data_IF_164611221639
#
_entry.id   IF_164611221639
#
_cell.length_a   1.000
_cell.length_b   1.000
_cell.length_c   1.000
_cell.angle_alpha   90.00
_cell.angle_beta   90.00
_cell.angle_gamma   90.00
#
_symmetry.space_group_name_H-M   'P 1'
#
loop_
_entity.id
_entity.type
_entity.pdbx_description
1 polymer ?
#
# COMPACT_ATOMS: atom_id res chain seq x y z
N UNK A 1 13.69 1.42 19.79
CA UNK A 1 13.69 0.14 19.58
C UNK A 1 12.52 -0.15 18.55
N UNK A 2 12.58 -1.24 17.80
CA UNK A 2 10.75 -2.15 16.66
C UNK A 2 10.29 -2.07 18.42
N UNK A 3 10.34 -2.56 19.65
CA UNK A 3 9.14 -2.28 20.51
C UNK A 3 8.33 -0.87 20.70
N UNK A 4 9.07 0.23 20.25
CA UNK A 4 8.87 1.25 20.63
C UNK A 4 7.88 2.32 19.67
N UNK A 5 8.01 1.36 18.32
CA UNK A 5 7.62 1.66 17.18
C UNK A 5 6.54 0.95 16.72
N UNK A 6 6.20 -0.21 17.36
CA UNK A 6 4.95 -1.08 17.73
C UNK A 6 4.16 -1.39 18.14
N UNK A 7 4.73 -0.11 19.88
CA UNK A 7 3.69 0.32 20.77
C UNK A 7 2.88 1.46 20.41
N UNK A 8 4.04 2.16 19.77
CA UNK A 8 3.43 3.98 18.87
C UNK A 8 2.28 3.54 17.69
N UNK A 9 2.41 2.73 17.10
CA UNK A 9 1.90 2.51 15.89
C UNK A 9 0.32 1.75 16.62
N UNK A 10 0.39 1.05 17.71
CA UNK A 10 -0.65 0.40 17.76
C UNK A 10 -1.68 1.48 19.01
N UNK A 11 -0.86 2.25 19.51
CA UNK A 11 -1.51 3.53 20.06
C UNK A 11 -2.17 4.21 19.10
N UNK A 12 -1.25 5.06 17.75
CA UNK A 12 -2.24 5.59 16.67
C UNK A 12 -3.32 4.38 16.12
N UNK A 13 -2.92 3.22 16.07
CA UNK A 13 -4.40 2.61 15.55
C UNK A 13 -5.36 2.23 16.13
N UNK A 14 -5.06 2.72 17.40
CA UNK A 14 -6.47 2.75 18.63
C UNK A 14 -7.05 3.63 18.68
N UNK A 15 -6.31 4.66 18.14
CA UNK A 15 -7.09 6.15 18.02
C UNK A 15 -7.97 6.87 16.71
N UNK A 16 -7.00 5.84 15.77
CA UNK A 16 -7.59 5.72 14.43
C UNK A 16 -9.03 5.41 14.35
N UNK A 17 -8.70 3.52 15.09
CA UNK A 17 -10.25 3.01 15.36
C UNK A 17 -11.73 3.70 15.98
N UNK A 18 -10.81 4.85 17.13
CA UNK A 18 -12.58 5.26 17.51
C UNK A 18 -12.46 6.51 16.96
N UNK A 19 -12.12 6.95 15.93
CA UNK A 19 -12.33 7.89 14.71
C UNK A 19 -13.77 7.65 13.87
N UNK A 20 -12.87 6.07 13.09
CA UNK A 20 -13.40 5.03 12.35
C UNK A 20 -14.84 4.76 12.44
N UNK A 21 -14.75 4.66 14.30
CA UNK A 21 -16.11 4.10 14.38
C UNK A 21 -17.47 5.35 14.76
N UNK A 22 -17.01 6.54 14.51
CA UNK A 22 -18.00 7.79 14.43
C UNK A 22 -18.48 8.13 13.09
N UNK A 23 -17.49 7.36 12.06
CA UNK A 23 -17.92 7.84 10.39
C UNK A 23 -19.30 6.81 9.75
N UNK A 24 -20.17 7.63 9.56
CA UNK A 24 -21.25 6.79 9.16
C UNK A 24 -20.50 6.86 7.07
N UNK A 25 -20.33 5.64 6.89
CA UNK A 25 -19.73 5.33 5.45
C UNK A 25 -20.69 5.65 4.36
N UNK A 26 -22.17 5.82 4.60
CA UNK A 26 -23.19 5.76 3.59
C UNK A 26 -23.69 7.31 3.45
N UNK A 27 -22.97 8.21 4.25
CA UNK A 27 -22.95 9.41 4.55
C UNK A 27 -21.98 10.41 4.18
N UNK A 28 -20.60 10.02 4.94
CA UNK A 28 -19.51 10.82 5.28
C UNK A 28 -18.79 10.44 4.66
N UNK A 29 -18.03 10.39 3.42
CA UNK A 29 -17.12 10.25 2.40
C UNK A 29 -16.00 11.10 2.96
N UNK A 30 -16.93 12.39 2.93
CA UNK A 30 -15.56 13.26 2.79
C UNK A 30 -15.13 13.25 3.74
N UNK A 31 -15.15 12.69 5.15
CA UNK A 31 -14.13 13.39 6.55
C UNK A 31 -13.58 11.67 6.90
N UNK A 32 -13.94 10.90 5.75
CA UNK A 32 -13.37 9.44 5.77
C UNK A 32 -11.93 9.33 5.24
N UNK A 33 -12.15 10.54 4.02
CA UNK A 33 -11.11 10.45 3.17
C UNK A 33 -9.78 10.81 3.75
N UNK A 34 -9.48 11.89 4.70
CA UNK A 34 -8.37 11.93 5.33
C UNK A 34 -7.85 11.16 6.35
N UNK A 35 -9.10 10.43 7.01
CA UNK A 35 -8.18 9.16 7.81
C UNK A 35 -7.87 8.33 6.99
N UNK A 36 -8.42 7.97 5.88
CA UNK A 36 -8.42 6.54 5.13
C UNK A 36 -6.50 6.88 4.43
N UNK A 37 -6.18 8.19 4.04
CA UNK A 37 -4.85 8.96 3.99
C UNK A 37 -3.76 8.21 4.97
N UNK A 38 -4.31 9.07 6.34
CA UNK A 38 -3.58 8.97 7.34
C UNK A 38 -3.26 6.78 7.90
N UNK A 39 -4.82 6.30 7.35
CA UNK A 39 -4.30 4.68 7.52
C UNK A 39 -3.27 4.26 6.45
N UNK A 40 -2.98 4.55 5.68
CA UNK A 40 -2.69 4.13 4.43
C UNK A 40 -1.01 5.12 4.51
N UNK A 41 -1.03 5.59 5.07
CA UNK A 41 0.67 6.29 5.57
C UNK A 41 1.31 4.97 6.83
N UNK A 42 -0.01 4.56 7.42
CA UNK A 42 0.28 3.81 9.12
C UNK A 42 0.87 2.26 7.79
N UNK A 43 0.14 1.80 6.70
CA UNK A 43 0.26 0.67 6.34
C UNK A 43 1.14 0.44 5.56
N UNK A 44 2.33 1.87 4.89
CA UNK A 44 3.14 1.78 4.17
C UNK A 44 4.76 1.98 4.96
N UNK A 45 4.30 2.37 6.12
CA UNK A 45 5.58 2.06 7.54
C UNK A 45 5.31 0.70 8.21
N UNK A 46 4.54 -0.26 8.29
CA UNK A 46 4.18 -1.14 9.01
C UNK A 46 4.55 -2.13 7.81
N UNK A 47 4.33 -2.28 6.53
CA UNK A 47 4.84 -2.83 4.95
C UNK A 47 6.36 -2.84 5.08
N UNK A 48 6.64 -1.24 4.98
CA UNK A 48 8.41 -1.29 4.92
C UNK A 48 9.30 -1.54 6.21
N UNK A 49 9.05 -2.16 7.53
CA UNK A 49 9.27 -2.55 8.93
C UNK A 49 9.03 -3.66 9.06
N UNK A 50 8.18 -4.56 7.85
CA UNK A 50 8.01 -5.68 7.91
C UNK A 50 8.33 -6.29 6.39
N UNK A 51 8.95 -5.39 5.98
CA UNK A 51 9.99 -5.75 4.25
C UNK A 51 11.26 -5.74 4.95
N UNK A 52 11.61 -4.99 5.99
CA UNK A 52 12.67 -4.71 6.90
C UNK A 52 13.41 -6.51 7.76
N UNK A 53 11.98 -7.05 7.67
CA UNK A 53 12.09 -8.61 8.59
C UNK A 53 11.79 -10.02 7.71
N UNK A 54 11.45 -9.71 6.52
CA UNK A 54 11.93 -11.28 5.52
C UNK A 54 11.38 -10.23 4.08
N UNK A 55 12.18 -10.82 3.19
CA UNK A 55 11.91 -11.22 1.69
C UNK A 55 11.08 -12.34 2.01
N UNK A 56 9.94 -12.59 1.41
CA UNK A 56 9.66 -13.81 1.00
C UNK A 56 8.43 -14.87 1.53
N UNK A 57 7.59 -14.38 2.78
CA UNK A 57 7.03 -15.16 3.43
C UNK A 57 5.51 -14.37 3.73
N UNK A 58 4.99 -13.74 3.45
CA UNK A 58 3.31 -13.44 3.84
C UNK A 58 2.56 -13.60 3.19
N UNK A 59 2.91 -14.49 1.62
CA UNK A 59 2.08 -14.76 1.10
C UNK A 59 1.88 -16.35 1.24
N UNK A 60 2.39 -17.19 1.74
CA UNK A 60 2.77 -18.58 2.22
C UNK A 60 2.70 -19.18 3.69
N UNK A 61 2.77 -17.77 4.20
CA UNK A 61 2.36 -18.36 5.67
C UNK A 61 1.07 -18.03 6.28
N UNK A 62 0.52 -17.50 5.63
CA UNK A 62 -0.97 -17.14 6.08
C UNK A 62 -2.46 -18.65 5.29
N UNK A 63 -1.74 -19.63 4.73
CA UNK A 63 -2.43 -20.68 4.87
C UNK A 63 -1.79 -21.84 5.57
N UNK A 64 -0.81 -21.84 6.40
CA UNK A 64 -0.33 -23.31 7.23
C UNK A 64 -0.27 -23.01 8.86
N UNK A 65 -1.21 -23.34 9.52
CA UNK A 65 -1.08 -24.09 10.93
C UNK A 65 -0.71 -22.70 11.67
N UNK A 66 -2.31 -22.96 12.74
CA UNK A 66 -1.96 -22.78 14.35
C UNK A 66 -0.83 -21.53 14.77
N UNK A 67 -1.56 -20.33 14.37
CA UNK A 67 -0.82 -18.96 15.19
C UNK A 67 -1.00 -19.24 16.94
N UNK A 68 -0.18 -20.17 17.43
CA UNK A 68 0.03 -20.38 18.72
C UNK A 68 0.11 -18.81 19.34
N UNK A 69 -0.40 -18.82 20.84
CA UNK A 69 -0.46 -17.01 21.23
C UNK A 69 0.94 -17.17 21.60
N UNK A 70 1.67 -16.61 20.85
CA UNK A 70 3.18 -15.62 21.03
C UNK A 70 3.07 -13.98 21.15
N UNK A 71 3.52 -13.45 22.36
CA UNK A 71 3.45 -11.98 22.58
C UNK A 71 4.84 -11.24 21.28
N UNK A 72 4.64 -12.10 20.01
CA UNK A 72 6.00 -11.36 19.17
C UNK A 72 5.60 -10.16 18.87
N UNK A 73 6.55 -9.21 18.19
CA UNK A 73 6.70 -7.74 18.06
C UNK A 73 6.11 -7.75 16.68
N UNK A 74 6.43 -8.86 15.70
CA UNK A 74 5.99 -9.22 14.50
C UNK A 74 4.39 -9.57 14.62
N UNK A 75 3.68 -10.03 15.31
CA UNK A 75 2.46 -10.34 15.80
C UNK A 75 1.61 -9.20 15.56
N UNK A 76 2.17 -7.86 16.30
CA UNK A 76 1.60 -6.62 16.66
C UNK A 76 1.19 -6.11 15.47
N UNK A 77 2.35 -6.01 14.99
CA UNK A 77 2.44 -5.26 13.17
C UNK A 77 1.60 -6.17 12.16
N UNK A 78 1.75 -6.93 12.24
CA UNK A 78 0.42 -7.90 11.37
C UNK A 78 -1.07 -7.45 12.16
N UNK A 79 -1.70 -7.55 13.21
CA UNK A 79 -2.47 -7.01 13.18
C UNK A 79 -2.67 -6.09 13.27
N UNK A 80 -2.02 -5.01 13.05
CA UNK A 80 -2.24 -3.44 12.96
C UNK A 80 -2.55 -2.93 11.73
N UNK A 81 -1.51 -4.19 10.58
CA UNK A 81 -2.20 -4.10 9.14
C UNK A 81 -2.83 -5.15 8.75
N UNK A 82 -3.82 -5.94 9.35
CA UNK A 82 -4.66 -6.59 9.06
C UNK A 82 -6.18 -6.08 9.85
N UNK A 83 -5.79 -4.65 10.38
CA UNK A 83 -6.92 -4.22 11.01
C UNK A 83 -7.16 -3.15 10.26
N UNK A 84 -6.17 -2.41 9.34
CA UNK A 84 -6.39 -1.25 8.66
C UNK A 84 -6.74 -1.72 6.94
N UNK A 85 -6.38 -2.88 6.40
CA UNK A 85 -6.57 -3.51 5.41
C UNK A 85 -8.77 -4.05 6.14
N UNK A 86 -8.20 -4.25 6.49
CA UNK A 86 -10.07 -4.33 7.42
C UNK A 86 -11.06 -3.14 6.72
N UNK A 87 -10.65 -2.15 7.49
CA UNK A 87 -11.10 -0.84 7.25
C UNK A 87 -11.14 -0.12 5.91
N UNK A 88 -9.77 -0.31 5.41
CA UNK A 88 -9.80 -0.13 3.53
C UNK A 88 -11.06 -0.86 2.79
N UNK A 89 -10.88 -2.46 3.04
CA UNK A 89 -12.47 -2.82 2.31
C UNK A 89 -13.67 -2.44 2.90
N UNK A 90 -13.56 -2.03 3.79
CA UNK A 90 -15.25 -1.90 4.63
C UNK A 90 -15.49 -0.33 4.02
N UNK A 91 -14.62 0.70 3.48
CA UNK A 91 -14.78 2.25 2.88
C UNK A 91 -14.94 2.18 1.68
N UNK A 92 -14.35 0.52 1.12
CA UNK A 92 -14.07 0.97 -0.76
C UNK A 92 -12.99 1.45 -1.25
N UNK A 93 -12.09 1.16 -0.05
CA UNK A 93 -10.55 1.15 -1.23
C UNK A 93 -9.89 0.55 -1.40
N UNK A 94 -9.69 0.01 -2.37
CA UNK A 94 -8.45 -0.67 -3.20
C UNK A 94 -7.00 -0.78 -4.09
N UNK A 95 -6.58 -1.04 -3.64
CA UNK A 95 -5.19 -1.38 -4.13
C UNK A 95 -4.93 -2.05 -5.46
N UNK A 96 -4.44 -1.63 -6.63
CA UNK A 96 -4.25 -1.34 -7.83
C UNK A 96 -2.95 -1.48 -7.88
N UNK A 97 -2.30 -2.39 -9.40
CA UNK A 97 -1.04 -2.56 -9.52
C UNK A 97 -1.04 -2.32 -11.19
N UNK A 98 -0.69 -1.42 -11.62
CA UNK A 98 -0.69 -1.39 -13.62
C UNK A 98 0.45 -1.64 -13.84
N UNK A 99 1.21 -2.51 -13.52
CA UNK A 99 2.41 -3.51 -14.39
C UNK A 99 1.56 -3.83 -15.60
N UNK A 100 2.52 -3.13 -16.72
CA UNK A 100 1.73 -3.77 -18.09
C UNK A 100 0.56 -2.39 -18.79
N UNK A 101 0.19 -2.50 -18.19
CA UNK A 101 -0.99 -1.30 -17.99
C UNK A 101 -0.03 0.23 -19.22
N UNK A 102 -0.66 1.13 -19.68
CA UNK A 102 -0.09 2.25 -20.64
C UNK A 102 -0.35 3.40 -19.03
N UNK A 103 0.77 4.11 -19.22
CA UNK A 103 1.02 5.59 -18.36
C UNK A 103 -0.45 5.99 -18.37
N UNK A 104 -0.74 6.20 -17.04
CA UNK A 104 -2.16 7.29 -17.02
C UNK A 104 -1.60 8.62 -15.63
N UNK A 105 -1.10 9.69 -15.94
CA UNK A 105 -0.75 10.52 -15.27
C UNK A 105 -1.76 10.69 -14.42
N UNK A 106 -3.06 10.60 -14.00
CA UNK A 106 -4.32 10.33 -13.55
C UNK A 106 -3.82 9.78 -12.20
N UNK A 107 -3.28 8.58 -12.11
CA UNK A 107 -3.60 7.04 -11.86
C UNK A 107 -1.86 6.73 -11.50
N UNK A 108 -0.87 7.09 -11.87
CA UNK A 108 0.68 6.79 -12.19
C UNK A 108 1.73 8.12 -11.55
N UNK A 109 2.39 7.98 -10.96
CA UNK A 109 3.62 8.84 -10.71
C UNK A 109 4.60 8.49 -11.59
N UNK A 110 5.20 8.66 -12.39
CA UNK A 110 6.57 7.88 -12.97
C UNK A 110 8.02 8.39 -12.52
N UNK A 111 8.38 7.65 -12.06
CA UNK A 111 9.40 8.22 -10.90
C UNK A 111 10.67 7.85 -11.52
N UNK A 112 10.86 6.89 -12.89
CA UNK A 112 11.92 6.50 -13.62
C UNK A 112 11.78 6.06 -15.22
N UNK A 113 12.55 5.73 -15.67
CA UNK A 113 12.04 5.49 -17.31
C UNK A 113 13.11 4.27 -17.99
N UNK A 114 12.82 2.69 -18.17
CA UNK A 114 13.48 1.70 -18.57
C UNK A 114 13.49 1.80 -20.05
N UNK A 115 14.80 1.35 -20.35
CA UNK A 115 15.19 1.35 -21.57
C UNK A 115 14.35 0.15 -22.20
N UNK A 116 13.50 -0.66 -23.26
CA UNK A 116 12.94 -1.71 -23.54
C UNK A 116 11.85 -1.43 -24.80
N UNK A 117 12.83 -2.19 -25.96
CA UNK A 117 11.73 -2.38 -27.15
C UNK A 117 10.86 -3.38 -26.99
N UNK A 118 11.04 -4.13 -25.99
CA UNK A 118 9.67 -5.42 -25.60
C UNK A 118 8.63 -5.07 -25.76
N UNK A 119 8.15 -3.55 -24.88
CA UNK A 119 6.95 -3.27 -24.51
C UNK A 119 6.57 -1.53 -25.52
N UNK A 120 5.96 -1.27 -26.06
CA UNK A 120 5.85 0.37 -26.76
C UNK A 120 6.31 0.91 -25.06
N UNK A 121 6.71 2.09 -25.66
CA UNK A 121 7.06 3.11 -24.91
C UNK A 121 5.55 3.87 -24.05
N UNK A 122 6.07 4.43 -22.70
CA UNK A 122 4.92 5.02 -22.09
C UNK A 122 4.19 3.79 -21.38
N UNK A 123 5.21 2.48 -21.26
CA UNK A 123 4.06 1.00 -21.09
C UNK A 123 4.53 0.99 -19.06
N UNK A 124 4.07 1.19 -18.44
CA UNK A 124 4.25 0.93 -16.27
C UNK A 124 5.03 -0.94 -17.05
N UNK A 125 6.44 -0.55 -16.36
CA UNK A 125 7.34 -1.33 -16.86
C UNK A 125 7.45 -2.41 -15.31
N UNK A 126 7.22 -1.48 -14.10
CA UNK A 126 7.27 -1.92 -12.75
C UNK A 126 7.06 -0.71 -11.87
N UNK A 127 6.36 -1.33 -10.97
CA UNK A 127 5.65 -0.94 -10.01
C UNK A 127 6.60 -0.86 -8.54
N UNK A 128 7.13 0.23 -8.45
CA UNK A 128 7.88 0.33 -6.96
C UNK A 128 6.90 0.55 -5.68
N UNK A 129 5.64 1.06 -5.79
CA UNK A 129 4.71 1.01 -4.78
C UNK A 129 3.41 1.21 -5.87
N UNK A 130 2.49 0.24 -5.20
CA UNK A 130 0.94 0.45 -5.75
C UNK A 130 0.65 1.31 -5.96
N UNK A 131 -0.87 1.27 -6.79
CA UNK A 131 -1.76 2.59 -6.54
C UNK A 131 -2.63 2.03 -5.41
N UNK A 132 -3.54 3.58 -4.84
CA UNK A 132 -4.62 3.15 -4.05
C UNK A 132 -6.12 4.45 -4.64
N UNK A 133 -7.16 3.17 -4.71
CA UNK A 133 -8.75 4.53 -5.28
C UNK A 133 -9.48 4.01 -4.16
N UNK A 134 -10.14 5.33 -3.69
CA UNK A 134 -11.23 5.07 -3.11
C UNK A 134 -12.48 5.18 -4.14
N UNK A 135 -13.18 3.83 -4.30
CA UNK A 135 -14.16 3.73 -5.26
C UNK A 135 -13.45 4.35 -6.77
N UNK A 136 -13.74 4.90 -7.24
CA UNK A 136 -13.45 5.81 -8.54
C UNK A 136 -12.38 6.89 -8.20
N UNK A 137 -11.88 7.26 -7.09
CA UNK A 137 -11.04 8.16 -6.86
C UNK A 137 -9.74 8.06 -6.30
N UNK A 138 -8.59 7.93 -7.21
CA UNK A 138 -7.35 7.82 -6.40
C UNK A 138 -7.27 8.92 -5.78
N UNK A 139 -6.62 8.00 -4.23
CA UNK A 139 -6.26 8.67 -3.24
C UNK A 139 -4.38 8.63 -2.78
N UNK A 140 -4.06 7.45 -3.50
CA UNK A 140 -2.56 7.28 -3.45
C UNK A 140 -2.12 7.62 -5.18
N UNK A 141 -1.93 7.92 -5.91
CA UNK A 141 -0.93 7.23 -7.11
C UNK A 141 -0.08 6.24 -6.98
N UNK A 142 -0.23 5.28 -8.09
CA UNK A 142 1.26 4.08 -8.48
C UNK A 142 2.56 4.97 -8.35
N UNK A 143 3.69 4.46 -7.81
CA UNK A 143 4.57 5.20 -8.17
C UNK A 143 5.43 3.71 -9.28
N UNK A 144 6.01 4.41 -10.63
CA UNK A 144 5.89 3.70 -11.57
C UNK A 144 6.78 4.38 -12.13
N UNK A 145 7.91 2.68 -12.68
CA UNK A 145 9.05 2.66 -13.82
C UNK A 145 8.02 2.89 -15.15
N UNK A 146 8.59 3.48 -16.57
CA UNK A 146 8.06 3.59 -17.86
C UNK A 146 8.75 3.02 -18.95
N UNK A 147 8.48 2.71 -20.03
CA UNK A 147 8.91 1.90 -20.61
C UNK A 147 9.76 2.96 -21.35
N UNK A 148 11.16 3.53 -22.00
CA UNK A 148 11.28 4.31 -23.05
C UNK A 148 11.90 3.50 -23.96
N UNK A 149 11.88 4.11 -25.50
CA UNK A 149 12.88 3.53 -26.48
C UNK A 149 14.17 3.28 -26.08
N UNK A 150 15.17 2.09 -26.89
CA UNK A 150 16.15 2.56 -26.60
C UNK A 150 16.81 3.28 -27.74
N UNK A 151 17.57 4.84 -27.34
CA UNK A 151 18.14 5.50 -27.95
C UNK A 151 19.21 5.45 -28.54
N UNK A 152 19.90 4.59 -29.57
CA UNK A 152 21.38 4.18 -29.22
C UNK A 152 21.73 5.54 -30.40
N UNK A 153 21.99 6.53 -29.27
CA UNK A 153 22.58 7.73 -29.21
C UNK A 153 24.61 7.36 -29.49
N UNK A 154 24.87 6.60 -30.06
CA UNK A 154 26.22 6.60 -30.39
C UNK A 154 26.49 7.48 -31.34
N UNK A 155 27.36 8.56 -30.56
CA UNK A 155 28.08 9.76 -31.05
C UNK A 155 29.55 9.34 -30.92
#
# INVERSE_FOLDING_TARGET
DLLDVADNLGRASTHVKGSFAKVDESKDTAGAVPLLKTLLGGVEMTEKQLGEVNLLLVTESLLTTSYGIGSSHEDKLLEILYFNLQVFRKFGVEKFDPTNEPFDPHRHNAVFQVPDNAKPPGTVAHVLKAGYMLHDRVIRPAEVGVTQALNNDSN
#
